data_IF_501060654745
#
_entry.id   IF_501060654745
#
_cell.length_a   1.000
_cell.length_b   1.000
_cell.length_c   1.000
_cell.angle_alpha   90.00
_cell.angle_beta   90.00
_cell.angle_gamma   90.00
#
_symmetry.space_group_name_H-M   'P 1'
#
loop_
_entity.id
_entity.type
_entity.pdbx_description
1 polymer ?
#
# COMPACT_ATOMS: atom_id res chain seq x y z
N UNK A 1 5.73 9.67 -11.85
CA UNK A 1 5.11 8.63 -11.72
C UNK A 1 3.58 9.01 -11.47
N UNK A 2 2.47 8.29 -11.62
CA UNK A 2 1.21 8.77 -12.01
C UNK A 2 0.53 7.93 -10.65
N UNK A 3 -0.34 8.42 -9.87
CA UNK A 3 -0.65 7.61 -8.81
C UNK A 3 -2.07 8.11 -8.80
N UNK A 4 -3.18 6.57 -8.90
CA UNK A 4 -4.16 6.57 -7.78
C UNK A 4 -4.86 6.11 -6.40
N UNK A 5 -5.18 7.39 -5.67
CA UNK A 5 -5.44 6.75 -4.47
C UNK A 5 -6.90 6.51 -4.66
N UNK A 6 -7.35 5.14 -4.24
CA UNK A 6 -8.59 4.89 -4.07
C UNK A 6 -9.63 4.56 -2.78
N UNK A 7 -9.65 5.21 -1.66
CA UNK A 7 -9.97 5.63 -1.07
C UNK A 7 -11.54 5.29 -0.51
N UNK A 8 -12.28 5.05 -1.38
CA UNK A 8 -13.82 4.48 -1.64
C UNK A 8 -14.06 4.28 -2.59
N UNK A 9 -14.45 2.59 -2.57
CA UNK A 9 -15.17 2.13 -3.59
C UNK A 9 -14.65 0.47 -4.25
N UNK A 10 -14.84 0.34 -4.87
CA UNK A 10 -14.84 -1.42 -5.26
C UNK A 10 -13.83 -1.06 -6.16
N UNK A 11 -13.06 -2.24 -6.72
CA UNK A 11 -11.79 -2.83 -7.34
C UNK A 11 -13.13 -2.89 -8.69
N UNK A 12 -13.89 -3.19 -8.86
CA UNK A 12 -15.26 -3.29 -10.13
C UNK A 12 -15.22 -1.97 -10.24
N UNK A 13 -15.69 -1.08 -9.50
CA UNK A 13 -15.65 0.53 -10.05
C UNK A 13 -14.89 1.23 -10.51
N UNK A 14 -13.54 0.81 -9.68
CA UNK A 14 -12.49 1.93 -10.67
C UNK A 14 -12.48 1.38 -12.26
N UNK A 15 -12.73 0.43 -11.89
CA UNK A 15 -12.34 -0.62 -14.47
C UNK A 15 -13.13 0.42 -15.04
N UNK A 16 -14.44 1.02 -14.70
CA UNK A 16 -15.20 1.59 -15.40
C UNK A 16 -14.56 3.28 -15.43
N UNK A 17 -13.88 3.63 -14.69
CA UNK A 17 -13.79 5.50 -14.46
C UNK A 17 -12.98 5.35 -15.58
N UNK A 18 -13.04 6.95 -16.46
CA UNK A 18 -12.39 7.85 -17.67
C UNK A 18 -10.68 7.85 -17.38
N UNK A 19 -10.36 7.35 -16.20
CA UNK A 19 -8.97 7.64 -15.93
C UNK A 19 -8.21 6.94 -15.63
N UNK A 20 -8.39 5.69 -15.49
CA UNK A 20 -7.93 4.19 -14.63
C UNK A 20 -6.60 4.01 -15.27
N UNK A 21 -6.64 4.31 -16.89
CA UNK A 21 -5.52 4.03 -17.61
C UNK A 21 -4.31 4.59 -17.52
N UNK A 22 -4.60 5.65 -16.92
CA UNK A 22 -3.48 6.94 -16.86
C UNK A 22 -2.39 6.60 -15.65
N UNK A 23 -2.93 5.77 -14.34
CA UNK A 23 -2.04 5.69 -13.58
C UNK A 23 -0.71 4.38 -13.56
N UNK A 24 0.48 4.92 -13.33
CA UNK A 24 1.09 3.82 -13.10
C UNK A 24 1.29 2.77 -11.74
N UNK A 25 0.44 3.31 -11.05
CA UNK A 25 0.54 2.90 -9.16
C UNK A 25 -0.98 2.84 -9.07
N UNK A 26 -1.98 1.96 -9.26
CA UNK A 26 -3.69 2.14 -8.02
C UNK A 26 -3.38 1.56 -6.59
N UNK A 27 -3.59 2.46 -5.49
CA UNK A 27 -3.34 1.97 -4.04
C UNK A 27 -5.11 2.12 -4.14
N UNK A 28 -5.57 0.74 -3.65
CA UNK A 28 -6.75 0.66 -2.96
C UNK A 28 -6.91 0.35 -1.12
N UNK A 29 -7.81 1.35 -0.43
CA UNK A 29 -8.38 0.66 0.65
C UNK A 29 -8.61 -0.35 0.45
N UNK A 30 -9.15 -0.86 2.06
CA UNK A 30 -9.72 -2.06 2.73
C UNK A 30 -10.85 -2.05 1.73
N UNK A 31 -11.64 -1.45 0.91
CA UNK A 31 -12.80 -1.45 0.44
C UNK A 31 -12.93 -1.99 -1.11
N UNK A 32 -11.67 -2.03 -1.28
CA UNK A 32 -11.75 -2.86 -2.95
C UNK A 32 -11.81 -3.90 -3.33
N UNK A 33 -11.21 -4.79 -2.77
CA UNK A 33 -11.61 -6.27 -2.34
C UNK A 33 -12.63 -6.81 -1.29
N UNK A 34 -12.48 -6.27 -0.25
CA UNK A 34 -13.46 -6.58 1.11
C UNK A 34 -12.64 -7.87 1.82
N UNK A 35 -13.68 -8.81 2.13
CA UNK A 35 -13.48 -10.28 2.40
C UNK A 35 -12.42 -11.41 1.34
N UNK A 36 -11.61 -11.84 1.67
CA UNK A 36 -11.38 -13.10 0.44
C UNK A 36 -10.73 -14.14 1.69
N UNK A 37 -11.79 -14.98 1.06
CA UNK A 37 -11.69 -16.63 1.74
C UNK A 37 -10.53 -17.22 0.35
N UNK A 38 -9.22 -17.98 1.32
CA UNK A 38 -8.70 -18.61 0.46
C UNK A 38 -8.90 -20.20 0.20
N UNK A 39 -9.84 -20.69 0.90
CA UNK A 39 -10.46 -21.76 0.47
C UNK A 39 -11.14 -21.09 -1.02
N UNK A 40 -12.02 -21.03 -1.15
CA UNK A 40 -12.99 -20.31 -2.20
C UNK A 40 -11.95 -19.98 -3.33
N UNK A 41 -11.17 -19.07 -3.26
CA UNK A 41 -9.98 -19.12 -4.30
C UNK A 41 -9.43 -20.06 -4.89
N UNK A 42 -9.00 -21.00 -3.99
CA UNK A 42 -8.55 -22.18 -4.18
C UNK A 42 -9.07 -23.07 -5.16
N UNK A 43 -10.58 -23.33 -4.46
CA UNK A 43 -11.48 -23.82 -5.37
C UNK A 43 -12.24 -23.26 -6.42
N UNK A 44 -11.78 -22.09 -7.15
CA UNK A 44 -12.52 -21.39 -7.86
C UNK A 44 -13.27 -20.61 -7.90
N UNK A 45 -14.43 -20.68 -6.47
CA UNK A 45 -15.58 -20.51 -6.19
C UNK A 45 -15.98 -18.72 -5.57
N UNK A 46 -14.53 -18.01 -5.59
CA UNK A 46 -14.54 -16.63 -6.03
C UNK A 46 -12.89 -16.40 -6.91
N UNK A 47 -12.72 -14.97 -7.15
CA UNK A 47 -11.68 -14.79 -8.17
C UNK A 47 -11.16 -13.54 -7.85
N UNK A 48 -11.06 -13.08 -6.40
CA UNK A 48 -10.59 -11.63 -6.23
C UNK A 48 -9.31 -11.44 -6.19
N UNK A 49 -8.46 -12.43 -6.17
CA UNK A 49 -7.03 -12.54 -6.25
C UNK A 49 -6.85 -12.30 -8.16
N UNK A 50 -7.30 -12.91 -8.55
CA UNK A 50 -7.10 -12.63 -10.07
C UNK A 50 -8.04 -11.72 -10.89
N UNK A 51 -8.91 -11.29 -10.17
CA UNK A 51 -9.65 -9.82 -10.79
C UNK A 51 -8.58 -8.77 -10.69
N UNK A 52 -7.72 -8.65 -9.41
CA UNK A 52 -6.49 -7.72 -9.02
C UNK A 52 -5.64 -7.99 -10.22
N UNK A 53 -5.22 -9.72 -10.23
CA UNK A 53 -4.46 -9.40 -11.19
C UNK A 53 -4.62 -9.05 -12.84
N UNK A 54 -5.85 -9.39 -13.30
CA UNK A 54 -6.17 -9.11 -14.48
C UNK A 54 -6.88 -7.52 -14.41
N UNK A 55 -7.07 -6.73 -13.20
CA UNK A 55 -7.08 -4.96 -13.63
C UNK A 55 -5.60 -4.56 -14.18
N UNK A 56 -4.57 -5.17 -13.52
CA UNK A 56 -3.39 -4.91 -13.44
C UNK A 56 -2.46 -5.11 -14.79
N UNK A 57 -3.61 -6.16 -15.54
CA UNK A 57 -2.97 -6.22 -17.22
C UNK A 57 -3.30 -5.28 -18.19
N UNK A 58 -4.96 -5.14 -17.49
CA UNK A 58 -5.74 -4.34 -18.58
C UNK A 58 -5.48 -2.59 -18.32
N UNK A 59 -4.63 -2.17 -17.04
CA UNK A 59 -4.68 -0.98 -16.64
C UNK A 59 -2.54 -0.62 -16.97
N UNK A 60 -2.23 -1.81 -17.29
CA UNK A 60 -0.96 -1.83 -17.37
C UNK A 60 -0.09 -1.32 -15.99
N UNK A 61 -0.19 -1.35 -15.26
CA UNK A 61 -0.07 -0.59 -13.73
C UNK A 61 0.59 -1.88 -13.21
N UNK A 62 0.74 -1.12 -11.48
CA UNK A 62 0.78 -2.12 -10.53
C UNK A 62 -0.49 -1.97 -9.52
N UNK A 63 -0.84 -2.83 -8.93
CA UNK A 63 -1.84 -2.61 -8.43
C UNK A 63 -1.80 -3.06 -6.68
N UNK A 64 -2.06 -2.06 -5.41
CA UNK A 64 -1.96 -2.56 -4.29
C UNK A 64 -3.46 -2.32 -3.40
N UNK A 65 -4.11 -3.34 -3.28
CA UNK A 65 -5.61 -3.61 -2.69
C UNK A 65 -5.38 -3.99 -1.37
N UNK A 66 -5.66 -3.09 -0.11
CA UNK A 66 -6.07 -3.56 0.69
C UNK A 66 -7.28 -4.32 0.92
N UNK A 67 -7.08 -5.56 1.92
CA UNK A 67 -8.38 -7.04 2.32
C UNK A 67 -8.27 -7.64 3.67
N UNK A 68 -9.45 -8.12 3.58
CA UNK A 68 -9.12 -9.16 4.95
C UNK A 68 -9.10 -10.45 4.36
N UNK A 69 -7.92 -11.15 4.70
CA UNK A 69 -7.66 -12.60 4.25
C UNK A 69 -8.52 -13.52 5.48
N UNK A 70 -8.96 -14.64 5.26
CA UNK A 70 -9.57 -15.72 5.79
C UNK A 70 -9.08 -16.91 5.33
N UNK A 71 -8.56 -17.58 6.72
CA UNK A 71 -8.31 -19.03 6.23
C UNK A 71 -8.72 -19.63 7.28
N UNK A 72 -9.54 -20.42 6.93
CA UNK A 72 -10.45 -21.48 7.75
C UNK A 72 -10.97 -21.01 9.06
N UNK A 73 -11.52 -19.19 8.96
CA UNK A 73 -11.87 -18.81 10.06
C UNK A 73 -10.99 -17.71 10.57
N UNK A 74 -9.57 -18.17 10.09
CA UNK A 74 -8.25 -17.17 10.67
C UNK A 74 -8.12 -15.51 9.75
N UNK A 75 -8.73 -14.57 10.49
CA UNK A 75 -8.79 -13.62 9.03
C UNK A 75 -7.41 -12.80 9.67
N UNK A 76 -6.83 -11.97 8.76
CA UNK A 76 -5.96 -11.10 8.63
C UNK A 76 -6.12 -9.98 7.56
N UNK A 77 -5.74 -8.78 8.41
CA UNK A 77 -5.27 -7.39 7.29
C UNK A 77 -4.40 -7.69 6.01
N UNK A 78 -4.68 -7.80 5.14
CA UNK A 78 -3.74 -8.00 4.63
C UNK A 78 -3.42 -7.11 3.46
N UNK A 79 -2.64 -7.23 2.21
CA UNK A 79 -2.13 -6.38 1.01
C UNK A 79 -2.12 -7.16 -0.26
N UNK A 80 -3.38 -6.89 -1.06
CA UNK A 80 -2.32 -8.09 -2.18
C UNK A 80 -2.07 -6.91 -3.21
N UNK A 81 -0.59 -7.27 -4.07
CA UNK A 81 0.06 -6.80 -4.76
C UNK A 81 0.13 -7.59 -6.11
N UNK A 82 -0.18 -6.77 -7.26
CA UNK A 82 -0.44 -7.19 -8.50
C UNK A 82 0.32 -6.51 -9.95
N UNK A 83 0.59 -7.22 -10.68
CA UNK A 83 1.41 -6.25 -11.43
C UNK A 83 1.77 -6.93 -13.14
N UNK A 84 1.11 -6.40 -14.58
CA UNK A 84 0.75 -6.47 -15.49
C UNK A 84 0.60 -8.01 -15.76
N UNK A 85 -1.09 -8.88 -15.00
CA UNK A 85 -1.53 -9.73 -14.97
C UNK A 85 -1.12 -10.93 -14.18
N UNK A 86 -0.22 -10.71 -13.22
CA UNK A 86 0.70 -11.38 -12.32
C UNK A 86 0.14 -10.84 -10.72
N UNK A 87 -0.19 -12.09 -10.18
CA UNK A 87 -0.39 -12.03 -8.76
C UNK A 87 1.17 -12.00 -8.29
N UNK A 88 1.63 -10.38 -7.40
CA UNK A 88 3.21 -10.88 -6.50
C UNK A 88 3.13 -11.60 -5.66
N UNK A 89 2.50 -10.97 -5.23
CA UNK A 89 2.15 -11.82 -3.38
C UNK A 89 1.04 -11.04 -2.56
N UNK A 90 0.95 -11.69 -1.48
CA UNK A 90 0.22 -10.83 -0.60
C UNK A 90 0.84 -10.52 0.81
N UNK A 91 0.72 -9.42 1.41
CA UNK A 91 1.39 -9.14 2.33
C UNK A 91 0.64 -8.92 3.56
N UNK A 92 0.52 -9.67 4.78
CA UNK A 92 -0.01 -9.61 5.72
C UNK A 92 -0.01 -8.41 7.10
N UNK A 93 -0.34 -7.67 7.63
CA UNK A 93 -0.08 -7.12 8.98
C UNK A 93 0.76 -7.87 10.07
N UNK A 94 1.90 -7.34 10.57
CA UNK A 94 2.58 -7.83 11.42
C UNK A 94 2.02 -8.10 12.66
N UNK A 95 1.98 -6.81 13.11
CA UNK A 95 1.59 -5.66 14.97
C UNK A 95 -0.28 -5.82 14.89
N UNK A 96 -0.98 -6.83 15.95
CA UNK A 96 -1.83 -6.93 15.66
C UNK A 96 -2.19 -5.91 17.17
N UNK A 97 -3.19 -5.08 16.90
CA UNK A 97 -3.23 -3.88 18.08
C UNK A 97 -4.64 -4.70 18.70
N UNK A 98 -5.65 -5.15 17.99
CA UNK A 98 -7.28 -5.46 18.56
C UNK A 98 -7.35 -6.65 18.16
N UNK A 99 -7.56 -7.64 19.24
CA UNK A 99 -7.98 -9.49 19.14
C UNK A 99 -9.01 -9.65 18.34
N UNK A 100 -8.76 -10.15 17.30
CA UNK A 100 -9.82 -10.48 16.01
C UNK A 100 -9.13 -10.53 14.71
N UNK A 101 -8.12 -10.41 14.73
CA UNK A 101 -7.15 -11.20 13.31
C UNK A 101 -6.09 -11.58 13.66
N UNK A 102 -5.08 -12.45 12.85
CA UNK A 102 -4.25 -13.01 13.07
C UNK A 102 -3.00 -12.05 12.85
N UNK A 103 -1.72 -11.94 13.01
CA UNK A 103 -0.20 -11.37 12.83
C UNK A 103 -0.05 -12.46 11.59
N UNK A 104 0.82 -11.73 10.67
CA UNK A 104 1.40 -11.67 9.17
C UNK A 104 2.97 -12.57 9.98
N UNK A 105 3.61 -13.18 8.92
CA UNK A 105 4.72 -14.07 9.39
C UNK A 105 6.20 -13.36 8.70
N UNK A 106 5.79 -12.07 7.49
CA UNK A 106 7.16 -11.58 7.26
C UNK A 106 6.91 -10.09 6.90
N UNK A 107 7.55 -8.99 6.21
CA UNK A 107 7.74 -7.78 5.64
C UNK A 107 7.94 -8.01 4.38
N UNK A 108 7.55 -7.82 3.24
CA UNK A 108 7.49 -8.05 1.92
C UNK A 108 8.10 -6.62 1.19
N UNK A 109 9.32 -6.51 0.31
CA UNK A 109 9.54 -5.68 -0.67
C UNK A 109 9.21 -6.46 -1.99
N UNK A 110 8.69 -5.50 -3.03
CA UNK A 110 8.35 -5.87 -4.44
C UNK A 110 9.05 -5.47 -5.26
N UNK A 111 9.64 -6.25 -6.50
CA UNK A 111 10.84 -5.32 -7.17
C UNK A 111 9.29 -5.37 -8.44
N UNK A 112 9.27 -4.26 -9.00
CA UNK A 112 8.16 -3.83 -9.80
C UNK A 112 8.43 -2.95 -10.95
N UNK A 113 8.10 -3.08 -12.02
CA UNK A 113 8.91 -2.05 -12.94
C UNK A 113 8.68 -0.42 -12.44
N UNK A 114 7.91 0.32 -11.65
CA UNK A 114 8.02 1.35 -11.35
C UNK A 114 8.74 1.93 -9.98
N UNK A 115 9.81 0.51 -9.54
CA UNK A 115 10.61 0.52 -8.66
C UNK A 115 10.33 -0.50 -7.46
N UNK A 116 11.51 -0.76 -6.59
CA UNK A 116 11.39 -1.08 -5.08
C UNK A 116 10.46 -0.53 -4.50
N UNK A 117 9.05 -1.47 -4.19
CA UNK A 117 7.65 -1.15 -3.41
C UNK A 117 7.96 -2.42 -1.97
N UNK A 118 7.99 -1.53 -0.44
CA UNK A 118 7.50 -2.12 0.20
C UNK A 118 6.08 -1.61 0.65
N UNK A 119 5.22 -2.77 1.09
CA UNK A 119 4.32 -2.76 1.79
C UNK A 119 3.86 -2.78 3.62
N UNK A 120 3.08 -1.71 3.88
CA UNK A 120 3.23 -1.75 4.89
C UNK A 120 1.37 -1.32 5.11
N UNK A 121 1.36 -2.60 5.93
CA UNK A 121 -0.55 -3.20 6.22
C UNK A 121 -1.19 -2.52 7.39
N UNK A 122 -2.06 -1.32 6.95
CA UNK A 122 -2.83 -1.23 8.28
C UNK A 122 -2.09 -0.86 9.50
N UNK A 123 -2.46 -0.83 10.45
CA UNK A 123 -2.10 -1.03 11.91
C UNK A 123 -0.16 -0.93 11.71
N UNK A 124 0.46 -1.59 11.07
CA UNK A 124 1.64 -1.58 10.79
C UNK A 124 2.13 -0.54 10.69
N UNK A 125 1.71 0.71 10.17
CA UNK A 125 1.52 2.30 10.12
C UNK A 125 1.94 2.68 11.62
N UNK A 126 1.76 2.53 12.76
CA UNK A 126 2.03 2.65 14.18
C UNK A 126 3.32 1.95 15.07
N UNK A 127 4.20 1.12 14.08
CA UNK A 127 5.10 0.37 14.37
C UNK A 127 6.52 1.04 13.63
N UNK A 128 7.31 2.04 13.67
CA UNK A 128 8.32 2.63 13.37
C UNK A 128 9.36 1.44 12.62
N UNK A 129 9.15 -0.02 13.42
CA UNK A 129 10.21 -1.18 13.14
C UNK A 129 9.81 -1.13 11.64
N UNK A 130 8.88 -1.11 11.38
CA UNK A 130 8.34 -1.84 9.99
C UNK A 130 8.77 -1.22 8.88
N UNK A 131 8.74 0.54 9.17
CA UNK A 131 8.93 1.10 8.17
C UNK A 131 10.13 1.14 7.93
N UNK A 132 11.19 1.45 9.08
CA UNK A 132 12.58 1.43 8.92
C UNK A 132 12.65 0.15 8.41
N UNK A 133 12.98 -1.12 8.54
CA UNK A 133 12.98 -2.15 7.55
C UNK A 133 12.82 -2.31 6.25
N UNK A 134 11.77 -1.80 5.76
CA UNK A 134 11.41 -1.66 4.54
C UNK A 134 12.55 -0.18 3.83
N UNK A 135 12.83 0.58 4.18
CA UNK A 135 13.74 1.18 4.05
C UNK A 135 15.16 0.84 4.21
N UNK A 136 14.94 0.13 5.16
CA UNK A 136 16.68 -0.36 5.07
C UNK A 136 16.93 -1.71 4.10
N UNK A 137 15.67 -2.23 3.62
CA UNK A 137 15.83 -3.05 2.66
C UNK A 137 15.58 -2.36 1.17
N UNK A 138 15.94 -1.37 1.15
CA UNK A 138 15.69 -0.31 -0.02
C UNK A 138 14.79 -0.14 -0.54
N UNK A 139 13.70 -0.04 -0.36
CA UNK A 139 12.46 0.26 -0.95
C UNK A 139 12.87 1.71 -0.81
N UNK A 140 12.62 1.91 -2.49
CA UNK A 140 11.94 3.33 -3.08
C UNK A 140 11.09 4.40 -3.04
N UNK A 141 10.04 3.45 -2.48
CA UNK A 141 9.10 4.33 -2.48
C UNK A 141 8.24 3.00 -0.77
N UNK A 142 6.68 3.26 -0.43
CA UNK A 142 5.97 2.49 0.79
C UNK A 142 4.75 2.72 0.50
N UNK A 143 3.77 1.44 0.29
CA UNK A 143 2.48 2.24 0.26
C UNK A 143 1.84 1.37 1.43
N UNK A 144 0.96 1.82 2.02
CA UNK A 144 -0.01 1.63 3.22
C UNK A 144 -1.38 1.95 2.80
N UNK A 145 -2.36 0.64 2.10
CA UNK A 145 -3.24 0.49 2.64
C UNK A 145 -3.98 0.28 3.88
N UNK A 146 -4.97 1.21 4.35
CA UNK A 146 -5.31 1.34 6.40
C UNK A 146 -6.92 1.40 6.28
N UNK A 147 -7.38 1.10 6.64
CA UNK A 147 -8.62 1.27 7.46
C UNK A 147 -8.95 2.69 7.38
N UNK A 148 -9.95 2.61 8.20
CA UNK A 148 -11.01 3.99 8.68
C UNK A 148 -9.94 4.64 9.77
N UNK A 149 -9.54 5.86 9.40
CA UNK A 149 -8.56 7.33 9.86
C UNK A 149 -9.78 7.14 10.93
N UNK A 150 -8.94 7.25 12.51
CA UNK A 150 -9.78 7.46 13.78
C UNK A 150 -9.70 9.05 13.76
N UNK A 151 -8.20 9.64 13.60
CA UNK A 151 -7.36 11.26 14.27
C UNK A 151 -6.76 11.56 12.93
N UNK A 152 -6.38 12.54 13.01
CA UNK A 152 -4.81 12.88 12.69
C UNK A 152 -3.52 12.09 12.86
N UNK A 153 -3.65 11.05 13.93
CA UNK A 153 -2.15 10.04 14.14
C UNK A 153 -2.29 9.78 12.70
N UNK A 154 -2.48 9.10 11.91
CA UNK A 154 -1.63 8.95 10.65
C UNK A 154 -0.72 9.86 10.28
N UNK A 155 -1.54 10.81 9.77
CA UNK A 155 -0.65 12.06 9.05
C UNK A 155 0.38 12.05 9.52
N UNK A 156 0.26 12.20 11.75
CA UNK A 156 1.77 12.55 11.78
C UNK A 156 2.38 11.53 11.59
N UNK A 157 2.47 10.13 11.52
CA UNK A 157 3.01 9.13 11.71
C UNK A 157 3.50 8.74 10.00
N UNK A 158 3.00 9.44 9.20
CA UNK A 158 3.27 9.44 7.59
C UNK A 158 4.57 10.62 7.34
N UNK A 159 4.03 11.42 7.95
CA UNK A 159 5.31 12.60 7.72
C UNK A 159 6.83 12.64 8.41
N UNK A 160 6.55 12.40 9.80
CA UNK A 160 7.43 11.49 11.01
C UNK A 160 8.72 10.55 9.85
N UNK A 161 7.42 9.23 9.49
CA UNK A 161 8.42 8.11 8.95
C UNK A 161 9.28 8.74 8.03
N UNK A 162 8.23 9.17 6.50
CA UNK A 162 9.14 9.21 5.29
C UNK A 162 10.37 10.66 5.64
N UNK A 163 9.93 11.32 6.70
CA UNK A 163 11.24 12.17 7.14
C UNK A 163 11.87 11.56 7.61
N UNK A 164 11.82 10.11 8.62
CA UNK A 164 12.68 9.65 9.26
C UNK A 164 13.65 8.96 8.86
N UNK A 165 12.94 8.64 7.55
CA UNK A 165 13.48 7.07 6.83
C UNK A 165 14.05 7.78 5.36
N UNK A 166 14.00 8.43 5.25
CA UNK A 166 14.29 9.14 3.66
C UNK A 166 13.22 8.10 2.29
N UNK A 167 11.99 8.05 2.72
CA UNK A 167 11.32 7.34 1.62
C UNK A 167 9.77 8.04 1.64
N UNK A 168 9.16 7.92 0.84
CA UNK A 168 7.98 8.95 0.30
C UNK A 168 7.28 7.52 0.48
N UNK A 169 6.05 7.88 1.26
CA UNK A 169 5.03 6.97 2.03
C UNK A 169 3.70 7.74 1.32
N UNK A 170 2.69 6.54 0.57
CA UNK A 170 1.72 6.43 -0.32
C UNK A 170 0.55 5.82 0.55
N UNK A 171 -0.30 6.82 1.13
CA UNK A 171 -1.02 6.30 2.09
C UNK A 171 -2.73 6.05 1.42
N UNK A 172 -3.37 4.92 1.78
CA UNK A 172 -4.83 4.82 1.02
C UNK A 172 -5.73 4.35 2.10
N UNK A 173 -6.37 5.11 3.21
CA UNK A 173 -7.44 4.61 3.89
C UNK A 173 -9.24 4.77 3.59
N UNK A 174 -9.64 4.50 4.19
CA UNK A 174 -11.22 4.55 4.01
C UNK A 174 -11.70 5.81 4.09
N UNK A 175 -11.95 6.92 2.59
CA UNK A 175 -12.67 8.21 2.44
C UNK A 175 -10.80 8.93 2.46
N UNK A 176 -10.33 8.70 2.62
CA UNK A 176 -8.54 9.43 2.54
C UNK A 176 -7.54 8.94 2.06
N UNK A 177 -6.93 9.76 0.98
CA UNK A 177 -5.96 9.12 0.52
C UNK A 177 -4.86 10.27 0.81
N UNK A 178 -3.64 9.89 1.25
CA UNK A 178 -2.04 11.19 1.27
C UNK A 178 -0.74 10.19 0.76
N UNK A 179 -0.10 11.61 0.08
CA UNK A 179 1.29 11.25 0.23
C UNK A 179 2.35 12.10 1.22
N UNK A 180 2.87 10.79 1.24
CA UNK A 180 4.12 12.26 2.26
C UNK A 180 5.66 12.03 1.66
N UNK A 181 6.47 13.25 1.20
CA UNK A 181 7.48 13.11 0.71
C UNK A 181 8.29 12.86 1.62
N UNK A 182 9.97 12.36 1.18
CA UNK A 182 10.80 12.37 2.01
C UNK A 182 11.52 13.57 3.22
N UNK A 183 11.13 14.78 2.62
CA UNK A 183 11.35 15.80 3.42
C UNK A 183 10.26 16.16 4.69
N UNK A 184 9.43 15.39 4.84
CA UNK A 184 8.44 15.56 5.46
C UNK A 184 6.80 15.87 5.30
N UNK A 185 6.67 16.54 4.27
CA UNK A 185 5.78 17.51 3.42
C UNK A 185 4.76 16.77 2.78
N UNK A 186 3.54 17.14 3.31
CA UNK A 186 2.17 16.27 2.40
C UNK A 186 2.29 16.93 1.45
N UNK A 187 2.86 16.11 -0.20
CA UNK A 187 2.50 16.56 -1.32
C UNK A 187 1.12 16.37 -1.51
N UNK A 188 0.25 15.56 -1.27
CA UNK A 188 -0.94 15.39 -1.80
C UNK A 188 -1.76 15.05 -0.99
N UNK A 189 -3.04 15.54 -0.49
CA UNK A 189 -3.91 14.59 0.23
C UNK A 189 -5.86 15.15 -0.37
N UNK A 190 -6.30 14.13 -0.25
CA UNK A 190 -7.65 14.08 -0.72
C UNK A 190 -8.86 13.45 -0.53
N UNK A 191 -9.97 13.57 -0.10
CA UNK A 191 -11.15 13.14 0.17
C UNK A 191 -11.81 12.46 -0.84
N UNK A 192 -11.40 12.45 -1.63
CA UNK A 192 -11.78 12.00 -2.78
C UNK A 192 -11.78 10.92 -3.48
N UNK A 193 -11.72 10.19 -4.48
CA UNK A 193 -11.79 8.58 -4.71
C UNK A 193 -12.58 8.23 -5.91
N UNK A 194 -11.96 8.25 -7.17
CA UNK A 194 -10.50 7.91 -7.00
C UNK A 194 -9.75 9.53 -6.88
N UNK A 195 -8.96 9.33 -6.46
CA UNK A 195 -7.34 10.60 -6.17
C UNK A 195 -6.01 10.39 -7.11
N UNK A 196 -6.46 11.38 -8.30
CA UNK A 196 -4.88 11.13 -8.90
C UNK A 196 -3.92 12.33 -8.68
N UNK A 197 -2.91 12.15 -8.45
CA UNK A 197 -1.15 12.62 -8.34
C UNK A 197 -0.59 12.42 -9.05
N UNK A 198 0.21 13.35 -9.90
CA UNK A 198 1.79 13.12 -10.23
C UNK A 198 3.17 13.29 -8.99
N UNK A 199 3.32 12.19 -8.83
CA UNK A 199 4.44 11.83 -7.86
C UNK A 199 5.83 12.64 -8.81
N UNK A 200 6.55 12.80 -8.59
CA UNK A 200 8.23 13.07 -8.64
C UNK A 200 8.78 12.62 -7.73
N UNK A 201 9.89 11.97 -8.02
CA UNK A 201 10.67 10.95 -6.80
C UNK A 201 11.97 12.25 -6.95
N UNK A 202 12.07 13.60 -5.91
CA UNK A 202 12.80 14.22 -6.09
C UNK A 202 13.92 13.37 -4.55
N UNK A 203 15.15 12.91 -5.15
CA UNK A 203 16.39 12.79 -4.00
C UNK A 203 16.69 13.79 -3.69
N UNK A 204 15.80 14.26 -2.59
CA UNK A 204 16.68 15.25 -1.40
C UNK A 204 17.37 14.61 -0.80
N UNK A 205 18.85 15.13 -0.33
CA UNK A 205 19.51 14.88 0.72
C UNK A 205 19.59 15.22 1.75
N UNK A 206 18.89 14.39 2.73
CA UNK A 206 18.73 14.23 3.56
C UNK A 206 20.00 13.57 4.78
N UNK A 207 20.57 14.07 5.85
CA UNK A 207 21.27 13.86 7.18
C UNK A 207 20.76 12.52 7.22
N UNK A 208 19.59 11.85 7.38
CA UNK A 208 18.85 10.49 7.96
C UNK A 208 20.00 9.47 6.84
N UNK A 209 19.27 10.19 5.65
CA UNK A 209 20.07 8.98 4.15
C UNK A 209 21.33 9.15 4.16
N UNK A 210 22.50 9.68 4.61
CA UNK A 210 23.46 9.71 5.00
C UNK A 210 23.87 8.90 5.86
N UNK A 211 23.29 9.34 7.31
CA UNK A 211 23.72 7.73 8.54
C UNK A 211 22.85 6.41 7.31
N UNK A 212 21.92 6.64 7.03
CA UNK A 212 21.51 5.00 6.48
C UNK A 212 22.70 4.44 5.63
N UNK A 213 23.34 5.41 4.84
CA UNK A 213 24.52 4.61 3.63
C UNK A 213 25.57 4.61 4.70
N UNK A 214 25.89 5.03 5.85
CA UNK A 214 27.51 4.90 6.61
C UNK A 214 27.46 4.19 7.15
N UNK A 215 26.09 3.42 7.76
CA UNK A 215 26.10 2.36 9.33
C UNK A 215 26.42 1.02 7.88
N UNK A 216 26.12 0.66 6.88
CA UNK A 216 26.23 -0.41 6.34
C UNK A 216 27.31 -0.30 5.41
N UNK A 217 28.51 0.33 4.96
CA UNK A 217 29.31 0.23 4.04
C UNK A 217 30.35 -0.45 4.83
#
# INVERSE_FOLDING_TARGET
>A
MQIALVSSGSLRSFKNGENAGAAELAVFGFDGIGEVSYEKELKGESTYFEDVALLSKQMKNVIVCGCITNTRGHKRKSAVVAENGRLLGVSDMLNVIDGGVGAGAALRVYETKIGKMGVVVAEDLYFPETVKTLALCGCEFIVCPFGQMRDSLQTVLLRAFAYCYGVPIFFCGIGYGAIAEPNGAIAFASPQSPAYFSFENKREYHLIETRRKGLFQ
#
